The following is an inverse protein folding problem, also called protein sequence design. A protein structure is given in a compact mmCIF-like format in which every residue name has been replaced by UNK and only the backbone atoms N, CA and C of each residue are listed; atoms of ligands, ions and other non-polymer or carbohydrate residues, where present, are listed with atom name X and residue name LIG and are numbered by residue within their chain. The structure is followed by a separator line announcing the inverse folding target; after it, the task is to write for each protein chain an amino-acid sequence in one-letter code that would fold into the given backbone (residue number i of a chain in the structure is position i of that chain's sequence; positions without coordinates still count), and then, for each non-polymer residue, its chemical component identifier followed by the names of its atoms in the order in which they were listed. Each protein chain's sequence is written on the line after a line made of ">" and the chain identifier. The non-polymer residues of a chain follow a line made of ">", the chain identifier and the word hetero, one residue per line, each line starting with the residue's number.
data_IF_084345578266
#
_entry.id   IF_084345578266
#
_cell.length_a   1.000
_cell.length_b   1.000
_cell.length_c   1.000
_cell.angle_alpha   90.00
_cell.angle_beta   90.00
_cell.angle_gamma   90.00
#
_symmetry.space_group_name_H-M   'P 1'
#
loop_
_entity.id
_entity.type
_entity.pdbx_description
1 polymer ?
#
# COMPACT_ATOMS: atom_id res chain seq x y z
N UNK A 1 -43.39 11.67 12.14
CA UNK A 1 -42.69 12.09 11.41
C UNK A 1 -41.26 12.05 11.42
N UNK A 2 -41.16 12.86 12.20
CA UNK A 2 -38.92 12.96 12.64
C UNK A 2 -38.37 11.51 12.79
N UNK A 3 -39.20 10.69 13.63
CA UNK A 3 -38.74 9.41 14.12
C UNK A 3 -38.43 8.61 12.58
N UNK A 4 -39.01 8.56 11.78
CA UNK A 4 -38.44 7.61 10.41
C UNK A 4 -37.46 8.29 9.50
N UNK A 5 -37.27 10.11 9.92
CA UNK A 5 -35.78 10.24 9.52
C UNK A 5 -34.45 10.23 9.55
N UNK A 6 -34.57 10.12 11.14
CA UNK A 6 -33.38 9.78 11.83
C UNK A 6 -32.87 8.37 11.35
N UNK A 7 -33.94 7.16 10.95
CA UNK A 7 -33.63 6.21 10.77
C UNK A 7 -32.54 5.93 9.48
N UNK A 8 -33.42 6.97 8.70
CA UNK A 8 -32.88 6.92 7.10
C UNK A 8 -31.41 7.69 7.42
N UNK A 9 -31.20 8.55 8.24
CA UNK A 9 -29.57 9.07 7.95
C UNK A 9 -29.16 8.24 8.94
N UNK A 10 -29.21 7.58 9.38
CA UNK A 10 -28.18 6.21 10.26
C UNK A 10 -28.12 5.50 9.21
N UNK A 11 -29.09 4.81 8.53
CA UNK A 11 -28.64 3.85 7.71
C UNK A 11 -28.06 4.18 6.63
N UNK A 12 -27.63 5.35 6.06
CA UNK A 12 -27.02 6.58 5.01
C UNK A 12 -25.44 5.94 5.61
N UNK A 13 -25.62 6.54 6.63
CA UNK A 13 -24.19 6.60 7.61
C UNK A 13 -23.50 5.54 7.57
N UNK A 14 -24.31 4.53 7.99
CA UNK A 14 -23.79 3.44 8.08
C UNK A 14 -23.40 2.24 6.70
N UNK A 15 -24.11 2.56 5.50
CA UNK A 15 -23.68 2.16 4.39
C UNK A 15 -22.14 3.23 3.90
N UNK A 16 -22.08 4.20 4.32
CA UNK A 16 -21.28 4.74 3.54
C UNK A 16 -19.70 4.67 4.36
N UNK A 17 -19.85 4.53 5.98
CA UNK A 17 -19.15 4.27 6.80
C UNK A 17 -18.16 2.66 6.43
N UNK A 18 -19.12 2.02 6.02
CA UNK A 18 -18.82 0.45 5.77
C UNK A 18 -17.97 -0.09 4.26
N UNK A 19 -18.71 0.75 3.64
CA UNK A 19 -17.59 1.54 2.01
C UNK A 19 -16.21 1.92 2.34
N UNK A 20 -16.38 2.68 3.37
CA UNK A 20 -14.88 3.25 3.71
C UNK A 20 -13.73 2.13 3.84
N UNK A 21 -14.31 1.02 5.01
CA UNK A 21 -13.43 0.50 5.18
C UNK A 21 -12.79 -0.45 4.50
N UNK A 22 -13.05 -0.82 3.17
CA UNK A 22 -12.37 -1.62 2.39
C UNK A 22 -11.86 -1.24 1.55
N UNK A 23 -11.55 0.08 1.52
CA UNK A 23 -10.99 0.81 0.28
C UNK A 23 -9.09 1.36 1.32
N UNK A 24 -9.22 1.30 2.69
CA UNK A 24 -8.00 1.87 3.20
C UNK A 24 -7.01 0.47 3.39
N UNK A 25 -6.91 -0.35 3.09
CA UNK A 25 -6.57 -1.78 3.98
C UNK A 25 -5.43 -2.52 3.22
N UNK A 26 -5.34 -1.97 1.54
CA UNK A 26 -3.91 -3.02 1.26
C UNK A 26 -2.67 -2.16 2.20
N UNK A 27 -3.04 -3.20 3.18
CA UNK A 27 -1.36 -3.11 3.84
C UNK A 27 -0.43 -3.46 2.89
N UNK A 28 0.27 -2.35 2.19
CA UNK A 28 1.57 -2.38 1.34
C UNK A 28 2.94 -1.75 2.59
N UNK A 29 3.36 -2.69 2.66
CA UNK A 29 4.38 -2.81 3.26
C UNK A 29 5.44 -2.37 2.53
N UNK A 30 6.96 -1.36 2.54
CA UNK A 30 7.79 -0.65 2.20
C UNK A 30 8.89 -1.14 3.06
N UNK A 31 10.18 -1.80 2.06
CA UNK A 31 11.20 -1.93 2.00
C UNK A 31 12.49 -0.92 1.60
N UNK A 32 13.32 -0.95 2.36
CA UNK A 32 14.79 0.03 1.91
C UNK A 32 15.76 -0.64 1.70
N UNK A 33 16.48 -0.93 0.50
CA UNK A 33 17.62 -1.78 0.32
C UNK A 33 18.24 -0.83 0.08
N UNK A 34 19.26 -0.21 0.96
CA UNK A 34 21.14 0.09 0.63
C UNK A 34 22.21 -1.14 0.02
N UNK A 35 21.99 -0.91 -1.42
CA UNK A 35 23.27 -1.51 -2.16
C UNK A 35 24.26 -0.29 -1.83
N UNK A 36 25.57 -1.57 -2.04
CA UNK A 36 26.87 -0.73 -2.23
C UNK A 36 27.10 0.01 -3.82
N UNK A 37 26.28 -0.37 -3.93
CA UNK A 37 26.21 -0.03 -5.88
C UNK A 37 25.01 0.65 -6.23
N UNK A 38 24.74 2.03 -6.94
CA UNK A 38 24.12 3.01 -7.51
C UNK A 38 22.62 1.92 -7.80
N UNK A 39 21.60 2.17 -7.27
CA UNK A 39 20.28 1.42 -7.80
C UNK A 39 20.13 1.07 -9.33
N UNK A 40 20.24 0.12 -9.91
CA UNK A 40 19.63 -0.56 -11.31
C UNK A 40 18.23 -0.99 -10.79
N UNK A 41 16.90 -0.63 -12.09
CA UNK A 41 16.16 -0.75 -12.11
C UNK A 41 15.80 -1.94 -11.64
N UNK A 42 16.28 -2.60 -13.35
CA UNK A 42 15.91 -4.06 -13.27
C UNK A 42 16.50 -5.23 -11.95
N UNK A 43 17.88 -4.97 -11.70
CA UNK A 43 18.46 -5.56 -10.12
C UNK A 43 17.01 -5.30 -9.02
N UNK A 44 16.73 -4.10 -8.85
CA UNK A 44 15.56 -3.73 -7.50
C UNK A 44 14.47 -4.53 -8.05
N UNK A 45 13.89 -4.80 -9.16
CA UNK A 45 12.31 -5.14 -9.56
C UNK A 45 12.89 -6.74 -9.46
N UNK A 46 14.03 -7.66 -9.47
CA UNK A 46 14.33 -9.11 -9.65
C UNK A 46 14.52 -9.36 -8.10
N UNK A 47 15.06 -8.62 -7.18
CA UNK A 47 15.61 -8.74 -5.92
C UNK A 47 14.33 -8.46 -5.19
N UNK A 48 13.84 -7.29 -5.13
CA UNK A 48 12.11 -7.39 -4.85
C UNK A 48 11.28 -8.36 -4.96
N UNK A 49 10.83 -8.60 -6.32
CA UNK A 49 10.12 -9.99 -6.22
C UNK A 49 10.60 -11.64 -5.96
N UNK A 50 11.66 -11.67 -5.93
CA UNK A 50 12.33 -12.86 -5.19
C UNK A 50 12.22 -12.94 -3.88
N UNK A 51 12.41 -11.53 -2.99
CA UNK A 51 12.03 -11.39 -1.68
C UNK A 51 10.98 -11.60 -1.30
N UNK A 52 10.16 -10.56 -1.77
CA UNK A 52 8.85 -11.07 -1.29
C UNK A 52 7.92 -11.02 -2.56
N UNK A 53 7.03 -11.99 -2.59
CA UNK A 53 6.27 -13.06 -3.85
C UNK A 53 5.39 -12.01 -3.97
N UNK A 54 5.57 -11.71 -5.51
CA UNK A 54 4.56 -10.41 -6.14
C UNK A 54 5.08 -9.14 -5.85
N UNK A 55 6.50 -8.75 -4.40
CA UNK A 55 7.23 -7.41 -4.88
C UNK A 55 7.39 -6.71 -5.78
N UNK A 56 7.00 -5.28 -5.60
CA UNK A 56 7.39 -4.35 -6.95
C UNK A 56 8.76 -3.70 -6.70
N UNK A 57 10.48 -3.47 -7.18
CA UNK A 57 11.02 -3.20 -6.77
C UNK A 57 11.05 -1.09 -7.68
N UNK A 58 11.40 -0.19 -7.06
CA UNK A 58 11.39 0.97 -7.96
C UNK A 58 12.90 1.50 -7.31
N UNK A 59 14.04 2.18 -8.25
CA UNK A 59 14.76 3.23 -7.54
C UNK A 59 14.35 4.57 -7.12
N UNK A 60 14.89 4.88 -5.85
CA UNK A 60 15.06 6.19 -5.27
C UNK A 60 15.17 7.48 -6.10
N UNK A 61 14.88 8.45 -6.60
CA UNK A 61 15.58 9.60 -6.88
C UNK A 61 17.16 9.77 -6.48
N UNK A 62 18.32 10.19 -7.07
CA UNK A 62 19.11 11.04 -6.03
C UNK A 62 18.72 11.73 -5.28
N UNK A 63 19.52 12.19 -4.15
CA UNK A 63 20.78 11.59 -4.12
C UNK A 63 20.97 9.93 -3.31
N UNK A 64 19.80 9.07 -3.02
CA UNK A 64 19.50 8.59 -2.08
C UNK A 64 19.95 6.96 -2.89
N UNK A 65 20.03 7.07 -3.72
CA UNK A 65 20.02 5.53 -4.77
C UNK A 65 19.79 4.44 -4.07
N UNK A 66 18.44 4.56 -3.61
CA UNK A 66 18.07 3.17 -2.45
C UNK A 66 17.11 2.18 -3.21
N UNK A 67 17.32 0.98 -3.26
CA UNK A 67 15.76 0.32 -3.91
C UNK A 67 14.87 0.42 -2.96
N UNK A 68 13.32 0.58 -3.24
CA UNK A 68 12.24 0.71 -2.48
C UNK A 68 11.47 -0.60 -3.01
N UNK A 69 11.36 -1.55 -1.73
CA UNK A 69 10.56 -2.31 -2.27
C UNK A 69 8.98 -2.27 -1.72
N UNK A 70 7.93 -2.33 -2.70
CA UNK A 70 6.74 -2.54 -2.49
C UNK A 70 6.00 -4.33 -2.50
N UNK A 71 5.31 -4.37 -1.03
CA UNK A 71 4.96 -5.79 -1.51
C UNK A 71 3.60 -5.70 -0.48
N UNK A 72 2.91 -6.72 -0.71
CA UNK A 72 1.30 -6.95 0.79
C UNK A 72 2.21 -7.63 1.64
N UNK A 73 1.58 -6.53 3.05
CA UNK A 73 2.26 -7.16 3.91
C UNK A 73 1.53 -8.38 5.11
N UNK A 74 2.38 -9.38 4.35
CA UNK A 74 1.46 -10.71 5.01
C UNK A 74 1.50 -10.40 6.54
N UNK A 75 0.09 -10.14 7.12
CA UNK A 75 -0.24 -10.17 8.39
C UNK A 75 0.11 -11.40 9.01
#
# INVERSE_FOLDING_TARGET
>A
MSKTTIIAIFMVVLVLGLVTKETQGQEFCHEYMLGAESCEENKCVIICGWKHIGGKGACMPLPSKQCLCRFSCTV
#
